data_IF_379023607051
#
_entry.id   IF_379023607051
#
_cell.length_a   1.000
_cell.length_b   1.000
_cell.length_c   1.000
_cell.angle_alpha   90.00
_cell.angle_beta   90.00
_cell.angle_gamma   90.00
#
_symmetry.space_group_name_H-M   'P 1'
#
loop_
_entity.id
_entity.type
_entity.pdbx_description
1 polymer ?
#
# COMPACT_ATOMS: atom_id res chain seq x y z
N UNK A 1 -86.14 -3.84 -23.84
CA UNK A 1 -85.78 -2.94 -25.42
C UNK A 1 -84.24 -2.52 -25.96
N UNK A 2 -83.90 -3.06 -27.31
CA UNK A 2 -82.81 -2.72 -27.68
C UNK A 2 -82.77 -1.26 -27.81
N UNK A 3 -81.31 -0.62 -28.24
CA UNK A 3 -80.81 0.39 -29.36
C UNK A 3 -79.55 1.03 -28.53
N UNK A 4 -78.30 0.52 -29.31
CA UNK A 4 -77.48 0.77 -30.17
C UNK A 4 -76.51 1.89 -29.89
N UNK A 5 -75.36 1.44 -30.09
CA UNK A 5 -73.82 1.69 -30.11
C UNK A 5 -73.22 3.13 -31.22
N UNK A 6 -72.49 3.81 -30.44
CA UNK A 6 -71.87 4.83 -31.14
C UNK A 6 -70.19 5.39 -30.58
N UNK A 7 -69.13 4.57 -30.67
CA UNK A 7 -67.91 4.89 -31.07
C UNK A 7 -68.20 6.39 -31.32
N UNK A 8 -66.50 6.46 -30.82
CA UNK A 8 -65.58 7.30 -31.25
C UNK A 8 -64.47 7.23 -30.01
N UNK A 9 -62.98 6.72 -30.08
CA UNK A 9 -62.24 7.24 -31.10
C UNK A 9 -61.29 8.07 -30.11
N UNK A 10 -60.26 7.84 -29.12
CA UNK A 10 -58.71 8.19 -28.97
C UNK A 10 -58.42 9.81 -29.05
N UNK A 11 -58.21 10.47 -27.78
CA UNK A 11 -56.80 11.22 -28.34
C UNK A 11 -56.41 10.78 -26.46
N UNK A 12 -55.24 9.90 -25.81
CA UNK A 12 -54.56 10.26 -24.70
C UNK A 12 -53.03 10.96 -25.02
N UNK A 13 -53.45 12.11 -24.78
CA UNK A 13 -52.07 12.68 -25.22
C UNK A 13 -51.02 12.23 -23.79
N UNK A 14 -50.15 11.32 -24.10
CA UNK A 14 -49.17 11.29 -22.79
C UNK A 14 -47.97 12.56 -23.20
N UNK A 15 -48.00 13.10 -21.98
CA UNK A 15 -47.32 14.36 -21.99
C UNK A 15 -45.54 13.49 -22.02
N UNK A 16 -44.89 13.16 -22.41
CA UNK A 16 -43.37 12.53 -22.00
C UNK A 16 -42.79 13.80 -21.65
N UNK A 17 -42.82 14.15 -20.43
CA UNK A 17 -41.74 14.97 -19.98
C UNK A 17 -40.05 14.37 -19.93
N UNK A 18 -39.50 15.08 -20.94
CA UNK A 18 -37.68 14.76 -20.48
C UNK A 18 -37.66 14.75 -19.38
N UNK A 19 -37.01 13.81 -18.96
CA UNK A 19 -36.72 14.01 -17.37
C UNK A 19 -34.97 14.51 -17.87
N UNK A 20 -34.92 15.60 -17.80
CA UNK A 20 -33.35 16.00 -18.05
C UNK A 20 -32.85 15.05 -16.29
N UNK A 21 -32.11 14.11 -16.98
CA UNK A 21 -31.12 13.64 -15.68
C UNK A 21 -30.22 15.54 -15.51
N UNK A 22 -29.96 15.51 -14.15
CA UNK A 22 -28.91 16.20 -13.89
C UNK A 22 -28.05 15.92 -14.02
N UNK A 23 -26.77 16.10 -14.99
CA UNK A 23 -25.21 15.66 -14.39
C UNK A 23 -24.84 16.15 -12.82
N UNK A 24 -25.12 14.63 -12.66
CA UNK A 24 -24.75 14.00 -11.18
C UNK A 24 -23.22 15.14 -11.14
N UNK A 25 -22.98 16.07 -11.08
CA UNK A 25 -21.93 17.52 -10.77
C UNK A 25 -21.05 16.12 -9.33
N UNK A 26 -20.28 15.16 -9.67
CA UNK A 26 -19.57 14.56 -8.72
C UNK A 26 -18.41 15.98 -8.44
N UNK A 27 -18.69 16.61 -7.02
CA UNK A 27 -17.55 17.53 -6.91
C UNK A 27 -16.27 16.58 -7.30
N UNK A 28 -15.89 17.19 -7.98
CA UNK A 28 -14.03 17.26 -7.95
C UNK A 28 -13.28 17.34 -6.96
N UNK A 29 -12.98 15.76 -6.20
CA UNK A 29 -12.55 15.98 -4.86
C UNK A 29 -11.52 16.31 -4.57
N UNK A 30 -11.35 17.91 -4.60
CA UNK A 30 -10.06 18.11 -4.60
C UNK A 30 -9.68 18.38 -2.80
N UNK A 31 -8.71 17.47 -2.32
CA UNK A 31 -8.06 16.99 -1.28
C UNK A 31 -6.76 17.87 -1.76
N UNK A 32 -6.91 19.25 -1.59
CA UNK A 32 -5.28 19.83 -1.52
C UNK A 32 -4.25 19.17 -0.54
N UNK A 33 -4.97 19.13 0.73
CA UNK A 33 -4.60 18.72 2.14
C UNK A 33 -3.75 17.53 2.06
N UNK A 34 -4.23 16.45 1.16
CA UNK A 34 -3.88 15.16 0.99
C UNK A 34 -2.81 15.29 0.01
N UNK A 35 -2.60 15.64 -0.89
CA UNK A 35 -1.94 16.13 -2.03
C UNK A 35 -0.60 16.98 -1.26
N UNK A 36 -0.79 17.73 -0.46
CA UNK A 36 0.49 18.10 0.05
C UNK A 36 0.72 17.09 0.97
N UNK A 37 0.04 16.61 1.89
CA UNK A 37 0.78 15.80 2.89
C UNK A 37 1.41 14.59 1.97
N UNK A 38 1.34 14.07 0.91
CA UNK A 38 1.54 12.79 0.10
C UNK A 38 3.20 13.42 -0.34
N UNK A 39 3.02 14.87 -0.91
CA UNK A 39 4.49 15.18 -1.17
C UNK A 39 5.38 15.77 -0.09
N UNK A 40 4.80 16.13 1.25
CA UNK A 40 5.41 16.13 2.50
C UNK A 40 6.47 15.07 2.38
N UNK A 41 6.12 13.45 2.76
CA UNK A 41 6.81 12.70 2.77
C UNK A 41 7.19 11.81 1.45
N UNK A 42 7.16 12.92 0.45
CA UNK A 42 8.23 12.14 -0.96
C UNK A 42 7.03 11.00 -1.66
N UNK A 43 5.64 10.97 -1.40
CA UNK A 43 5.05 9.48 -2.27
C UNK A 43 3.84 10.59 -2.83
N UNK A 44 3.69 9.30 -3.74
CA UNK A 44 2.27 10.02 -4.65
C UNK A 44 1.20 9.76 -3.55
N UNK A 45 -0.23 10.17 -4.11
CA UNK A 45 -1.36 10.33 -3.49
C UNK A 45 -1.62 8.82 -3.13
N UNK A 46 -1.65 7.83 -3.88
CA UNK A 46 -1.87 6.39 -3.79
C UNK A 46 -0.97 5.63 -3.06
N UNK A 47 0.09 6.10 -2.72
CA UNK A 47 1.36 5.77 -1.75
C UNK A 47 1.20 6.16 -0.70
N UNK A 48 0.60 7.48 -0.47
CA UNK A 48 0.47 7.97 0.93
C UNK A 48 -0.80 7.33 1.07
N UNK A 49 -1.77 7.10 0.78
CA UNK A 49 -3.28 6.67 1.32
C UNK A 49 -3.17 5.43 1.43
N UNK A 50 -2.84 4.51 1.21
CA UNK A 50 -2.18 2.56 0.92
C UNK A 50 -1.30 2.79 2.11
N UNK A 51 -0.17 3.33 2.15
CA UNK A 51 0.69 2.88 3.09
C UNK A 51 1.57 2.32 2.35
N UNK A 52 1.85 2.48 1.17
CA UNK A 52 2.97 1.23 0.18
C UNK A 52 4.04 2.66 0.06
N UNK A 53 4.78 1.82 -0.36
CA UNK A 53 5.93 2.21 -1.92
C UNK A 53 5.87 1.58 -2.80
N UNK A 54 5.99 2.13 -3.64
CA UNK A 54 5.90 1.31 -5.66
C UNK A 54 7.09 1.81 -5.87
N UNK A 55 7.63 2.94 -5.95
CA UNK A 55 8.50 3.52 -7.05
C UNK A 55 9.73 4.40 -5.89
N UNK A 56 10.79 4.16 -6.49
CA UNK A 56 11.78 5.55 -6.31
C UNK A 56 12.63 5.82 -7.09
N UNK A 57 13.26 7.03 -6.93
CA UNK A 57 13.89 7.76 -7.85
C UNK A 57 15.31 6.46 -7.83
N UNK A 58 15.64 6.49 -9.11
CA UNK A 58 17.18 5.42 -9.79
C UNK A 58 16.99 4.16 -9.46
N UNK A 59 15.65 3.44 -8.97
CA UNK A 59 15.41 1.86 -8.95
C UNK A 59 14.09 1.58 -10.04
N UNK A 60 14.92 0.68 -10.65
CA UNK A 60 14.10 0.22 -11.95
C UNK A 60 13.82 -1.33 -11.09
N UNK A 61 12.24 -1.48 -11.44
CA UNK A 61 11.85 -2.46 -10.53
C UNK A 61 11.23 -2.80 -9.25
N UNK A 62 11.47 -1.71 -8.31
CA UNK A 62 11.22 -1.74 -7.38
C UNK A 62 10.21 -2.50 -6.73
N UNK A 63 9.67 -3.65 -6.03
CA UNK A 63 8.99 -4.47 -5.71
C UNK A 63 7.87 -3.45 -4.49
N UNK A 64 6.25 -3.19 -5.20
CA UNK A 64 5.39 -2.57 -4.31
C UNK A 64 5.58 -3.13 -2.58
N UNK A 65 5.96 -2.43 -1.85
CA UNK A 65 5.46 -2.86 -0.28
C UNK A 65 4.80 -2.05 0.50
N UNK A 66 4.01 -2.72 1.25
CA UNK A 66 3.73 -1.92 2.19
C UNK A 66 3.02 -2.60 3.53
N UNK A 67 2.48 -2.33 4.44
CA UNK A 67 2.13 -3.08 5.76
C UNK A 67 0.91 -4.40 5.46
N UNK A 68 1.08 -5.12 6.10
CA UNK A 68 0.65 -6.31 5.70
C UNK A 68 -0.87 -6.25 6.70
N UNK A 69 -1.68 -6.91 7.11
CA UNK A 69 -2.46 -7.23 7.98
C UNK A 69 -1.81 -8.19 9.26
N UNK A 70 -2.60 -8.06 10.71
CA UNK A 70 -1.97 -9.50 11.84
C UNK A 70 -0.89 -9.22 12.50
N UNK A 71 -0.01 -7.75 12.70
CA UNK A 71 0.57 -7.73 13.71
C UNK A 71 0.74 -7.93 14.87
N UNK A 72 1.71 -8.53 15.27
CA UNK A 72 2.21 -9.12 17.13
C UNK A 72 2.83 -8.27 17.86
N UNK A 73 2.43 -7.76 18.67
CA UNK A 73 3.38 -7.17 19.64
C UNK A 73 3.02 -7.71 21.09
N UNK A 74 4.52 -8.36 21.37
CA UNK A 74 4.72 -9.15 22.65
C UNK A 74 3.28 -10.36 23.05
N UNK A 75 3.63 -11.40 21.65
CA UNK A 75 2.79 -12.44 21.48
C UNK A 75 0.99 -12.01 21.29
N UNK A 76 0.47 -10.44 21.46
CA UNK A 76 -0.48 -10.16 20.79
C UNK A 76 -0.73 -9.87 19.73
N UNK A 77 -2.10 -10.39 18.75
CA UNK A 77 -2.50 -9.14 17.78
C UNK A 77 -2.92 -7.88 18.38
N UNK A 78 -2.58 -7.49 17.23
CA UNK A 78 -2.62 -5.58 17.35
C UNK A 78 -3.36 -5.41 16.02
N UNK A 79 -3.85 -3.93 15.96
CA UNK A 79 -4.12 -3.09 15.06
C UNK A 79 -2.88 -2.36 14.80
N UNK A 80 -1.83 -2.28 15.51
CA UNK A 80 -0.59 -1.57 15.40
C UNK A 80 -0.34 -0.97 13.51
N UNK A 81 -0.20 0.27 13.61
CA UNK A 81 0.49 0.99 12.57
C UNK A 81 1.74 0.87 12.36
N UNK A 82 2.49 0.48 11.54
CA UNK A 82 3.82 0.61 10.69
C UNK A 82 3.87 1.74 9.33
N UNK A 83 3.95 2.52 9.68
CA UNK A 83 4.18 3.42 8.24
C UNK A 83 5.50 3.13 7.31
N UNK A 84 5.47 2.65 5.97
CA UNK A 84 6.44 2.61 5.20
C UNK A 84 6.77 3.56 3.90
N UNK A 85 7.98 3.98 4.82
CA UNK A 85 8.07 5.18 3.84
C UNK A 85 9.69 4.95 3.17
N UNK A 86 9.38 6.01 1.84
CA UNK A 86 10.63 6.41 0.53
C UNK A 86 11.92 6.77 1.46
N UNK A 87 12.92 6.16 0.88
CA UNK A 87 14.35 6.25 1.61
C UNK A 87 15.19 7.24 0.80
N UNK A 88 16.43 8.09 1.03
CA UNK A 88 16.99 8.74 0.15
C UNK A 88 18.11 7.90 -0.64
N UNK A 89 18.58 8.18 -1.76
CA UNK A 89 19.41 7.78 -3.06
C UNK A 89 20.98 7.02 -2.08
N UNK A 90 21.13 7.60 -0.99
CA UNK A 90 22.39 7.25 -0.72
C UNK A 90 21.68 5.79 0.46
N UNK A 91 20.96 5.60 0.75
CA UNK A 91 20.38 4.45 1.66
C UNK A 91 19.94 4.04 0.47
N UNK A 92 19.49 3.65 -0.98
CA UNK A 92 18.94 3.05 -1.88
C UNK A 92 20.18 2.38 -2.60
N UNK A 93 21.29 3.21 -2.74
CA UNK A 93 22.74 2.70 -3.06
C UNK A 93 23.63 1.71 -2.22
N UNK A 94 23.15 1.90 -0.71
CA UNK A 94 23.66 0.84 0.38
C UNK A 94 22.92 -0.30 0.30
N UNK A 95 21.39 -0.37 -0.18
CA UNK A 95 21.00 -1.62 -0.38
C UNK A 95 21.45 -2.51 -0.76
N UNK A 96 21.79 -1.44 -2.20
CA UNK A 96 21.62 -2.61 -3.36
C UNK A 96 23.39 -3.35 -3.23
N UNK A 97 24.06 -2.13 -2.75
CA UNK A 97 25.27 -3.04 -2.39
C UNK A 97 25.39 -3.96 -1.37
N UNK A 98 24.18 -3.97 -0.14
CA UNK A 98 24.32 -5.33 0.71
C UNK A 98 23.50 -6.75 -0.50
N UNK A 99 22.58 -6.04 -1.13
CA UNK A 99 22.03 -7.21 -1.96
C UNK A 99 23.11 -8.24 -2.93
N UNK A 100 23.74 -7.47 -3.49
CA UNK A 100 25.31 -7.72 -4.36
C UNK A 100 25.61 -8.33 -3.46
N UNK A 101 26.79 -8.36 -2.34
CA UNK A 101 27.47 -8.88 -1.29
C UNK A 101 26.70 -9.84 -0.46
N UNK A 102 25.32 -9.77 -0.57
CA UNK A 102 24.86 -11.63 -0.45
C UNK A 102 24.80 -12.51 -1.50
N UNK A 103 24.93 -12.03 -2.54
CA UNK A 103 24.36 -12.81 -4.03
C UNK A 103 23.09 -12.87 -4.29
N UNK A 104 22.25 -11.12 -4.00
CA UNK A 104 20.72 -11.83 -4.53
C UNK A 104 20.26 -10.53 -4.50
N UNK A 105 19.06 -10.19 -5.35
CA UNK A 105 18.55 -9.41 -5.70
C UNK A 105 17.97 -8.35 -4.53
N UNK A 106 18.03 -6.70 -4.38
CA UNK A 106 17.20 -6.64 -3.44
C UNK A 106 15.58 -5.87 -4.28
N UNK A 107 14.75 -6.64 -3.70
CA UNK A 107 13.41 -6.67 -3.80
C UNK A 107 13.17 -5.21 -4.14
N UNK A 108 13.71 -4.62 -2.65
CA UNK A 108 12.83 -3.03 -1.95
C UNK A 108 13.66 -2.81 -0.80
N UNK A 109 13.98 -1.72 -0.81
CA UNK A 109 14.14 -1.05 0.73
C UNK A 109 13.42 0.59 1.16
N UNK A 110 12.60 0.21 2.16
CA UNK A 110 11.72 1.06 2.99
C UNK A 110 12.52 1.66 4.26
N UNK A 111 11.77 3.23 4.57
CA UNK A 111 11.90 3.51 6.06
C UNK A 111 10.71 2.80 6.81
N UNK A 112 10.69 2.42 8.05
CA UNK A 112 9.43 2.20 8.38
C UNK A 112 9.79 2.72 10.31
N UNK A 113 9.07 3.29 10.14
CA UNK A 113 8.24 3.86 11.80
C UNK A 113 6.63 3.60 12.35
N UNK A 114 6.87 3.18 13.70
CA UNK A 114 5.72 3.08 14.15
C UNK A 114 5.22 4.15 15.11
N UNK A 115 4.84 5.00 14.66
CA UNK A 115 4.53 6.08 16.12
C UNK A 115 3.20 5.96 16.63
N UNK A 116 3.44 5.81 18.34
CA UNK A 116 2.56 5.72 18.80
C UNK A 116 2.66 4.24 19.51
N UNK A 117 3.14 3.53 18.82
CA UNK A 117 3.59 1.77 18.80
C UNK A 117 4.71 1.65 19.55
N UNK A 118 4.77 0.92 21.14
CA UNK A 118 5.90 0.28 22.30
C UNK A 118 6.25 -0.88 20.87
N UNK A 119 7.01 -0.68 20.26
CA UNK A 119 7.96 -1.66 19.08
C UNK A 119 8.53 -3.09 20.62
N UNK A 120 8.05 -4.27 20.76
CA UNK A 120 8.34 -5.04 21.76
C UNK A 120 8.10 -6.27 20.90
N UNK A 121 8.92 -7.15 20.76
CA UNK A 121 9.08 -8.44 20.46
C UNK A 121 8.02 -8.31 19.27
N UNK A 122 7.90 -7.67 18.28
CA UNK A 122 6.78 -7.07 17.32
C UNK A 122 7.48 -8.43 16.14
N UNK A 123 5.91 -8.69 15.44
CA UNK A 123 6.41 -9.92 14.75
C UNK A 123 5.53 -8.85 13.45
N UNK A 124 5.86 -8.32 12.59
CA UNK A 124 4.69 -7.93 11.21
C UNK A 124 5.40 -8.11 9.66
N UNK A 125 4.07 -8.19 9.42
CA UNK A 125 3.90 -8.55 7.88
C UNK A 125 3.64 -7.47 7.25
N UNK A 126 4.40 -7.85 6.01
CA UNK A 126 4.88 -7.18 4.84
C UNK A 126 4.40 -7.64 3.59
N UNK A 127 3.29 -6.74 2.91
CA UNK A 127 2.91 -6.95 1.25
C UNK A 127 4.48 -6.55 0.84
N UNK A 128 4.69 -7.72 -0.31
CA UNK A 128 6.02 -7.71 -0.80
C UNK A 128 5.77 -8.41 -2.22
N UNK A 129 5.52 -7.55 -3.68
CA UNK A 129 5.00 -8.17 -4.78
C UNK A 129 6.21 -8.51 -5.09
N UNK A 130 6.05 -9.75 -5.73
CA UNK A 130 6.37 -10.52 -6.99
C UNK A 130 7.41 -11.76 -5.92
N UNK A 131 6.94 -11.84 -4.08
CA UNK A 131 7.36 -12.82 -4.08
C UNK A 131 6.44 -13.94 -3.58
N UNK A 132 7.45 -15.30 -3.69
CA UNK A 132 6.14 -16.67 -4.07
C UNK A 132 6.73 -17.46 -2.87
N UNK A 133 5.86 -18.26 -2.20
CA UNK A 133 6.00 -19.37 -1.58
C UNK A 133 7.16 -20.27 -1.81
N UNK A 134 7.96 -20.49 -0.64
CA UNK A 134 9.78 -20.97 -0.86
C UNK A 134 10.29 -20.15 -1.38
N UNK A 135 10.51 -19.12 -2.14
CA UNK A 135 11.40 -18.08 -2.40
C UNK A 135 12.66 -17.88 -0.76
N UNK A 136 13.89 -17.71 -1.59
CA UNK A 136 14.94 -17.28 0.11
C UNK A 136 14.81 -15.85 -0.03
N UNK A 137 13.88 -15.07 0.77
CA UNK A 137 13.82 -13.93 1.12
C UNK A 137 14.90 -13.74 2.59
N UNK A 138 15.78 -12.82 2.39
CA UNK A 138 16.75 -12.15 3.74
C UNK A 138 16.32 -10.59 3.65
N UNK A 139 16.12 -10.48 5.19
CA UNK A 139 15.87 -9.08 5.32
C UNK A 139 16.92 -8.69 6.05
N UNK A 140 17.85 -7.23 5.96
CA UNK A 140 18.77 -5.91 6.94
C UNK A 140 18.00 -4.83 7.39
N UNK A 141 18.16 -4.86 8.33
CA UNK A 141 18.00 -3.15 8.88
C UNK A 141 19.14 -2.74 9.44
N UNK A 142 19.35 -1.43 8.65
CA UNK A 142 19.98 -0.34 8.86
C UNK A 142 20.67 0.38 10.55
N UNK A 143 21.49 -0.56 11.19
CA UNK A 143 21.87 0.38 12.31
C UNK A 143 23.24 1.10 12.52
N UNK A 144 23.13 2.01 12.71
CA UNK A 144 24.70 2.91 12.80
C UNK A 144 25.50 1.92 12.08
N UNK A 145 24.88 2.55 10.79
CA UNK A 145 25.62 2.51 9.47
C UNK A 145 26.09 1.02 8.99
N UNK A 146 25.60 -0.04 9.64
CA UNK A 146 25.71 -1.38 9.18
C UNK A 146 24.44 -2.30 9.34
N UNK A 147 24.43 -3.28 8.25
CA UNK A 147 23.03 -3.93 8.08
C UNK A 147 23.37 -5.33 8.99
N UNK A 148 22.31 -5.25 9.76
CA UNK A 148 22.17 -6.35 10.24
C UNK A 148 20.89 -7.45 10.12
N UNK A 149 20.97 -8.71 10.26
CA UNK A 149 20.36 -9.61 9.99
C UNK A 149 19.12 -9.59 10.49
N UNK A 150 17.95 -9.28 9.92
CA UNK A 150 16.51 -9.39 10.48
C UNK A 150 15.79 -11.07 10.52
N UNK A 151 15.60 -10.91 11.30
CA UNK A 151 14.83 -12.64 11.53
C UNK A 151 13.20 -12.69 10.36
N UNK A 152 13.00 -13.14 9.56
CA UNK A 152 12.11 -13.86 8.68
C UNK A 152 11.44 -15.14 8.90
N UNK A 153 10.36 -14.69 9.81
CA UNK A 153 9.62 -15.91 10.41
C UNK A 153 8.39 -16.36 9.17
N UNK A 154 8.16 -16.11 8.66
CA UNK A 154 7.43 -16.50 6.92
C UNK A 154 7.87 -15.99 5.44
N UNK A 155 7.44 -16.58 4.41
CA UNK A 155 8.09 -16.13 3.26
C UNK A 155 6.04 -17.01 2.36
N UNK A 156 5.46 -16.46 2.23
CA UNK A 156 3.97 -16.49 1.15
C UNK A 156 4.09 -15.88 0.38
N UNK A 157 2.82 -16.08 -0.62
CA UNK A 157 2.87 -15.40 -2.06
C UNK A 157 2.63 -13.86 -1.47
N UNK A 158 3.50 -12.91 -2.22
CA UNK A 158 3.49 -11.60 -1.63
C UNK A 158 3.84 -10.91 -0.84
N UNK A 159 3.94 -11.97 0.70
CA UNK A 159 4.16 -11.66 1.55
C UNK A 159 5.64 -11.91 2.20
N UNK A 160 5.66 -11.15 3.07
CA UNK A 160 7.16 -11.50 4.27
C UNK A 160 6.94 -11.53 5.45
N UNK A 161 6.60 -11.83 6.73
CA UNK A 161 6.62 -11.48 7.69
C UNK A 161 8.37 -11.36 8.48
N UNK A 162 8.43 -10.30 9.25
CA UNK A 162 9.71 -10.06 10.01
C UNK A 162 9.70 -10.07 11.72
N UNK A 163 10.62 -10.02 12.11
CA UNK A 163 10.90 -9.46 14.00
C UNK A 163 11.58 -7.89 13.59
N UNK A 164 10.84 -7.12 14.19
CA UNK A 164 10.73 -5.61 14.04
C UNK A 164 11.49 -5.19 15.73
N UNK A 165 12.51 -4.45 15.93
CA UNK A 165 12.50 -4.12 17.23
C UNK A 165 12.89 -2.91 17.52
N UNK A 166 12.72 -2.22 16.34
CA UNK A 166 12.61 -0.31 16.63
C UNK A 166 12.52 -0.24 14.88
N UNK A 167 11.77 1.02 14.75
CA UNK A 167 12.11 1.86 13.23
C UNK A 167 13.18 1.82 13.07
N UNK A 168 13.58 2.15 11.60
CA UNK A 168 14.95 1.76 10.78
C UNK A 168 14.88 1.81 9.34
N UNK A 169 15.78 1.49 8.80
CA UNK A 169 15.64 1.43 7.25
C UNK A 169 16.10 0.24 7.29
N UNK A 170 14.88 -0.75 6.38
CA UNK A 170 14.78 -1.97 6.04
C UNK A 170 15.18 -2.47 4.47
N UNK A 171 16.10 -3.50 4.20
CA UNK A 171 15.88 -4.17 2.98
C UNK A 171 15.78 -5.60 2.55
N UNK A 172 14.94 -5.65 1.96
CA UNK A 172 14.14 -7.21 1.20
C UNK A 172 15.27 -7.23 0.01
N UNK A 173 15.74 -8.39 0.24
CA UNK A 173 16.65 -9.50 -1.01
C UNK A 173 16.44 -10.43 -1.27
N UNK A 174 16.15 -11.11 -2.30
CA UNK A 174 15.92 -12.15 -2.78
C UNK A 174 16.93 -12.97 -4.11
#
# INVERSE_FOLDING_TARGET
MKKFLALTCVLALAFSTTVCAAETVVPAKDFPILDKLAEEVDKSLPEYTSNAVCEMDGVEDLATIAQGDGCVLDGQLTSATFIVDKVDVGAIRYAQEKAASVGGNMLTVVEVTAPGVDIVNAVVPFTVEGVKAGDTVSVFKSVKGEWQAVEVTSVADDNVTIKVDSAGIFTFIK
#
